data_IF_153531064148
#
_entry.id   IF_153531064148
#
_cell.length_a   1.000
_cell.length_b   1.000
_cell.length_c   1.000
_cell.angle_alpha   90.00
_cell.angle_beta   90.00
_cell.angle_gamma   90.00
#
_symmetry.space_group_name_H-M   'P 1'
#
loop_
_entity.id
_entity.type
_entity.pdbx_description
1 polymer ?
#
# COMPACT_ATOMS: atom_id res chain seq x y z
N UNK A 1 -9.45 -5.92 -6.97
CA UNK A 1 -8.44 -6.31 -5.93
C UNK A 1 -8.78 -6.44 -4.47
N UNK A 2 -8.22 -7.75 -3.95
CA UNK A 2 -8.71 -8.34 -2.77
C UNK A 2 -7.83 -7.55 -1.40
N UNK A 3 -9.11 -6.46 -1.43
CA UNK A 3 -9.26 -5.63 0.05
C UNK A 3 -8.36 -6.47 1.35
N UNK A 4 -9.37 -7.37 1.44
CA UNK A 4 -9.65 -8.61 2.26
C UNK A 4 -7.81 -9.07 2.77
N UNK A 5 -6.93 -8.98 1.58
CA UNK A 5 -5.51 -9.59 1.41
C UNK A 5 -4.93 -8.53 2.15
N UNK A 6 -5.28 -6.94 1.75
CA UNK A 6 -4.54 -6.22 1.90
C UNK A 6 -4.73 -5.88 3.43
N UNK A 7 -5.79 -6.12 4.28
CA UNK A 7 -6.47 -5.45 5.92
C UNK A 7 -5.80 -6.70 6.38
N UNK A 8 -5.51 -8.50 6.20
CA UNK A 8 -5.02 -9.28 6.44
C UNK A 8 -3.79 -9.27 7.02
N UNK A 9 -2.98 -8.44 5.81
CA UNK A 9 -1.60 -8.13 6.14
C UNK A 9 -1.48 -7.08 7.17
N UNK A 10 -2.06 -6.02 6.81
CA UNK A 10 -2.10 -5.06 8.20
C UNK A 10 -2.16 -4.92 9.25
N UNK A 11 -3.38 -6.19 9.82
CA UNK A 11 -3.81 -5.92 10.77
C UNK A 11 -3.56 -7.24 12.02
N UNK A 12 -2.47 -8.48 10.92
CA UNK A 12 -1.80 -9.38 11.65
C UNK A 12 -2.96 -10.82 12.04
N UNK A 13 -3.97 -10.45 11.31
CA UNK A 13 -4.73 -12.05 11.77
C UNK A 13 -4.51 -13.40 11.53
N UNK A 14 -4.07 -14.34 11.52
CA UNK A 14 -4.21 -15.80 11.19
C UNK A 14 -2.61 -16.16 11.99
N UNK A 15 -2.02 -15.52 12.67
CA UNK A 15 -0.67 -15.94 13.51
C UNK A 15 0.72 -15.33 12.66
N UNK A 16 -0.23 -14.15 11.89
CA UNK A 16 1.55 -13.44 11.12
C UNK A 16 1.61 -12.40 11.76
N UNK A 17 2.73 -11.66 12.01
CA UNK A 17 3.05 -10.27 12.49
C UNK A 17 2.16 -9.47 11.50
N UNK A 18 1.85 -7.80 12.01
CA UNK A 18 1.33 -7.12 11.35
C UNK A 18 2.15 -6.45 10.61
N UNK A 19 2.32 -5.96 9.31
CA UNK A 19 2.97 -5.74 8.52
C UNK A 19 2.56 -3.83 8.06
N UNK A 20 4.10 -3.28 8.30
CA UNK A 20 3.64 -1.97 8.13
C UNK A 20 2.87 -1.54 6.71
N UNK A 21 1.72 -0.43 6.91
CA UNK A 21 1.34 -0.35 5.49
C UNK A 21 1.87 -0.19 4.16
N UNK A 22 3.02 0.20 3.89
CA UNK A 22 4.22 0.19 2.84
C UNK A 22 4.78 -1.04 2.28
N UNK A 23 5.27 -1.66 3.44
CA UNK A 23 5.45 -2.93 3.12
C UNK A 23 4.45 -4.05 2.80
N UNK A 24 2.82 -4.14 3.60
CA UNK A 24 1.88 -4.84 2.40
C UNK A 24 1.70 -4.26 1.25
N UNK A 25 1.62 -3.01 0.77
CA UNK A 25 1.37 -2.40 -0.77
C UNK A 25 2.41 -2.87 -1.43
N UNK A 26 3.57 -2.90 -0.87
CA UNK A 26 5.02 -3.40 -2.13
C UNK A 26 4.56 -5.12 -2.30
N UNK A 27 3.85 -5.86 -1.15
CA UNK A 27 3.78 -7.33 -1.29
C UNK A 27 2.49 -7.13 -2.59
N UNK A 28 2.00 -6.47 -2.27
CA UNK A 28 0.27 -6.77 -3.16
C UNK A 28 0.43 -6.49 -4.11
N UNK A 29 1.65 -5.27 -4.69
CA UNK A 29 1.60 -4.67 -6.39
C UNK A 29 2.47 -5.63 -6.82
N UNK A 30 3.58 -6.09 -6.04
CA UNK A 30 4.26 -7.29 -6.04
C UNK A 30 3.73 -8.63 -6.91
N UNK A 31 2.57 -9.09 -6.00
CA UNK A 31 1.45 -10.23 -6.70
C UNK A 31 0.60 -9.96 -7.76
N UNK A 32 0.37 -8.42 -8.15
CA UNK A 32 -0.59 -8.24 -9.05
C UNK A 32 0.16 -8.06 -10.14
N UNK A 33 1.41 -7.87 -10.13
CA UNK A 33 2.39 -7.01 -11.22
C UNK A 33 2.54 -5.63 -11.48
N UNK A 34 3.45 -5.04 -11.76
CA UNK A 34 3.79 -3.13 -11.31
C UNK A 34 2.81 -2.47 -12.59
N UNK A 35 2.88 -3.31 -13.78
CA UNK A 35 2.45 -3.00 -14.95
C UNK A 35 1.02 -2.82 -14.95
N UNK A 36 0.57 -3.96 -14.85
CA UNK A 36 -1.24 -4.14 -14.17
C UNK A 36 -1.52 -2.71 -12.90
N UNK A 37 -0.61 -2.88 -11.87
CA UNK A 37 -0.90 -1.75 -10.86
C UNK A 37 -0.77 -0.14 -11.86
N UNK A 38 -0.02 0.00 -12.12
CA UNK A 38 0.50 1.34 -13.03
C UNK A 38 -0.97 1.68 -13.87
N UNK A 39 -1.55 0.94 -14.64
CA UNK A 39 -2.08 1.29 -15.33
C UNK A 39 -3.67 1.69 -15.01
N UNK A 40 -4.28 1.11 -13.61
CA UNK A 40 -4.68 0.77 -13.04
C UNK A 40 -4.87 2.08 -11.71
N UNK A 41 -3.49 2.46 -11.34
CA UNK A 41 -3.45 3.75 -10.96
C UNK A 41 -3.26 5.01 -11.64
N UNK A 42 -3.16 4.94 -13.01
CA UNK A 42 -3.27 5.76 -13.72
C UNK A 42 -1.82 6.40 -13.79
N UNK A 43 -0.66 5.72 -13.08
CA UNK A 43 0.79 6.38 -13.33
C UNK A 43 1.91 5.74 -14.19
N UNK A 44 2.90 6.57 -14.51
CA UNK A 44 3.94 5.91 -15.02
C UNK A 44 4.26 4.46 -14.55
N UNK A 45 4.84 3.34 -15.16
CA UNK A 45 4.93 2.68 -14.32
C UNK A 45 6.55 2.46 -13.32
N UNK A 46 7.43 3.29 -14.67
CA UNK A 46 8.52 3.64 -13.97
C UNK A 46 8.69 4.40 -12.55
N UNK A 47 7.71 5.13 -12.58
CA UNK A 47 7.73 6.31 -11.51
C UNK A 47 7.04 5.13 -10.27
N UNK A 48 5.88 3.91 -10.13
CA UNK A 48 5.35 2.96 -9.56
C UNK A 48 6.61 2.29 -9.24
N UNK A 49 7.40 1.64 -9.99
CA UNK A 49 8.80 0.85 -9.89
C UNK A 49 10.01 2.11 -8.38
N UNK A 50 10.03 3.25 -8.94
CA UNK A 50 10.60 4.11 -8.14
C UNK A 50 10.20 4.34 -6.88
N UNK A 51 8.95 4.08 -6.69
CA UNK A 51 8.43 4.22 -5.57
C UNK A 51 8.50 3.30 -4.41
N UNK A 52 7.98 1.84 -5.33
CA UNK A 52 8.01 0.79 -4.32
C UNK A 52 9.68 0.53 -4.08
N UNK A 53 10.98 1.03 -4.87
CA UNK A 53 12.52 0.92 -4.56
C UNK A 53 12.96 1.61 -2.98
N UNK A 54 11.80 2.54 -3.04
CA UNK A 54 12.18 3.63 -1.67
C UNK A 54 12.07 2.86 -0.23
N UNK A 55 12.90 2.78 0.77
CA UNK A 55 12.61 2.63 2.02
C UNK A 55 11.78 3.39 2.88
N UNK A 56 11.82 4.65 2.30
CA UNK A 56 11.26 5.95 2.97
C UNK A 56 9.43 5.62 2.28
N UNK A 57 8.25 5.95 3.66
CA UNK A 57 7.03 5.74 3.33
C UNK A 57 6.87 7.23 2.24
N UNK A 58 5.64 6.98 0.88
CA UNK A 58 5.48 8.20 0.51
C UNK A 58 4.61 9.32 0.78
N UNK A 59 4.60 9.99 0.79
CA UNK A 59 3.34 11.22 0.46
C UNK A 59 1.98 10.45 0.98
N UNK A 60 1.08 11.24 1.58
CA UNK A 60 0.19 10.73 1.74
C UNK A 60 -1.07 10.60 0.34
N UNK A 61 -0.89 11.70 -0.20
CA UNK A 61 -1.34 11.64 -1.49
C UNK A 61 -0.92 9.99 -2.60
N UNK A 62 0.29 10.34 -2.81
CA UNK A 62 0.45 8.43 -2.85
C UNK A 62 -0.07 7.24 -2.21
N UNK A 63 -0.22 7.64 -1.38
CA UNK A 63 -0.79 6.42 -0.65
C UNK A 63 -2.32 5.99 -0.81
N UNK A 64 -2.96 7.50 -0.98
CA UNK A 64 -4.32 7.51 -0.97
C UNK A 64 -4.33 6.87 -2.45
N UNK A 65 -3.90 7.29 -3.22
CA UNK A 65 -3.56 6.49 -4.68
C UNK A 65 -3.42 5.23 -4.82
N UNK A 66 -2.39 4.98 -3.88
CA UNK A 66 -1.67 3.49 -4.21
C UNK A 66 -2.92 2.28 -3.09
N UNK A 67 -3.89 2.96 -2.35
CA UNK A 67 -4.68 2.13 -1.59
C UNK A 67 -6.59 2.55 -1.93
N UNK A 68 -6.91 3.22 -3.35
CA UNK A 68 -8.14 3.68 -4.53
C UNK A 68 -8.12 2.04 -5.07
N UNK A 69 -7.46 1.39 -5.60
CA UNK A 69 -7.74 0.08 -5.59
C UNK A 69 -8.18 -0.97 -4.84
N UNK A 70 -8.06 -0.51 -3.79
CA UNK A 70 -8.75 -1.91 -2.87
C UNK A 70 -9.29 -0.98 -2.07
N UNK A 71 -10.20 0.10 -2.60
CA UNK A 71 -11.20 0.50 -1.85
C UNK A 71 -10.59 1.24 -0.74
N UNK A 72 -9.71 2.16 0.18
CA UNK A 72 -9.54 1.97 1.35
C UNK A 72 -8.69 3.34 0.57
N UNK A 73 -8.13 4.13 1.74
CA UNK A 73 -7.61 5.88 2.05
C UNK A 73 -7.19 6.15 3.44
N UNK A 74 -6.17 6.76 3.17
CA UNK A 74 -5.21 7.27 4.65
C UNK A 74 -6.44 8.04 5.19
N UNK A 75 -6.35 8.23 6.84
CA UNK A 75 -6.66 8.84 7.55
C UNK A 75 -5.39 9.39 8.28
N UNK A 76 -5.22 10.61 8.47
CA UNK A 76 -4.25 10.92 9.73
C UNK A 76 -4.72 10.88 11.40
N UNK A 77 -4.55 10.45 11.99
CA UNK A 77 -4.99 10.39 13.37
C UNK A 77 -4.01 10.88 13.90
N UNK A 78 -4.28 11.44 15.52
CA UNK A 78 -2.88 12.39 16.09
C UNK A 78 -2.98 11.16 17.44
N UNK A 79 -2.15 11.14 17.45
CA UNK A 79 -2.17 9.83 19.20
C UNK A 79 -1.28 10.58 20.35
N UNK A 80 -1.99 10.70 21.08
CA UNK A 80 -1.23 11.61 22.62
C UNK A 80 0.16 10.72 22.66
N UNK A 81 1.28 11.28 22.92
CA UNK A 81 2.35 10.72 23.64
C UNK A 81 2.55 10.38 24.94
N UNK A 82 2.61 9.98 26.06
CA UNK A 82 2.99 9.68 27.65
C UNK A 82 4.37 9.91 27.69
#
# INVERSE_FOLDING_TARGET
>A
YRREYLISMISGDDGVEPLPLFDALKIAIGRMGVTEFAELVRMERSSVSRILSQSTIPKVETLDRFLKPFGLRVKLDVIEVA
#
